data_IF_449603074487
#
_entry.id   IF_449603074487
#
_cell.length_a   1.000
_cell.length_b   1.000
_cell.length_c   1.000
_cell.angle_alpha   90.00
_cell.angle_beta   90.00
_cell.angle_gamma   90.00
#
_symmetry.space_group_name_H-M   'P 1'
#
loop_
_entity.id
_entity.type
_entity.pdbx_description
1 polymer ?
#
# COMPACT_ATOMS: atom_id res chain seq x y z
N UNK A 1 -0.50 4.11 -8.16
CA UNK A 1 -0.49 3.81 -6.83
C UNK A 1 -1.37 4.92 -6.10
N UNK A 2 -1.40 4.72 -5.30
CA UNK A 2 -2.10 5.67 -3.92
C UNK A 2 -1.34 6.35 -2.96
N UNK A 3 -1.98 7.66 -2.79
CA UNK A 3 -1.29 8.08 -1.06
C UNK A 3 -2.44 8.80 -0.05
N UNK A 4 -2.26 8.29 0.93
CA UNK A 4 -2.75 8.97 2.23
C UNK A 4 -1.62 10.15 2.73
N UNK A 5 -1.77 11.31 2.92
CA UNK A 5 -0.92 12.41 2.49
C UNK A 5 -1.53 12.95 4.08
N UNK A 6 -1.17 13.48 4.96
CA UNK A 6 -0.80 14.98 5.99
C UNK A 6 -0.61 15.82 5.47
N UNK A 7 1.06 15.45 6.07
CA UNK A 7 1.99 16.71 5.91
C UNK A 7 3.20 15.59 5.67
N UNK A 8 4.67 16.07 5.26
CA UNK A 8 6.00 15.99 5.12
C UNK A 8 6.80 14.55 5.86
N UNK A 9 6.18 14.41 6.80
CA UNK A 9 6.57 13.29 8.19
C UNK A 9 5.42 12.31 8.24
N UNK A 10 3.97 12.77 8.11
CA UNK A 10 3.01 11.80 7.69
C UNK A 10 2.29 11.21 6.86
N UNK A 11 2.45 10.21 6.21
CA UNK A 11 1.69 9.89 4.79
C UNK A 11 2.15 7.94 4.73
N UNK A 12 1.07 7.77 3.89
CA UNK A 12 1.23 6.38 3.58
C UNK A 12 1.06 6.36 1.82
N UNK A 13 1.91 5.86 1.14
CA UNK A 13 1.71 5.06 -0.25
C UNK A 13 1.64 3.63 -0.40
N UNK A 14 1.11 3.72 -1.43
CA UNK A 14 1.06 2.12 -1.87
C UNK A 14 0.64 1.69 -3.38
N UNK A 15 1.27 0.95 -3.59
CA UNK A 15 1.38 0.37 -5.19
C UNK A 15 2.45 -0.16 -5.49
N UNK A 16 2.69 -0.54 -7.40
CA UNK A 16 3.62 -1.31 -8.11
C UNK A 16 5.22 -0.66 -7.67
N UNK A 17 5.97 -1.02 -6.92
CA UNK A 17 7.09 -0.88 -7.30
C UNK A 17 7.96 -2.39 -8.00
N UNK A 18 8.80 -1.47 -9.04
CA UNK A 18 9.77 -2.41 -10.25
C UNK A 18 11.05 -2.50 -9.37
N UNK A 19 11.07 -3.57 -8.87
CA UNK A 19 12.64 -3.99 -8.61
C UNK A 19 13.81 -5.37 -9.19
N UNK A 20 14.80 -4.79 -9.59
CA UNK A 20 15.19 -6.09 -9.77
C UNK A 20 14.72 -6.80 -10.63
N UNK A 21 14.14 -6.09 -12.17
CA UNK A 21 13.03 -7.82 -12.67
C UNK A 21 11.42 -7.55 -12.66
N UNK A 22 11.68 -7.61 -11.46
CA UNK A 22 10.36 -8.03 -10.82
C UNK A 22 9.11 -6.54 -10.52
N UNK A 23 8.36 -7.13 -10.55
CA UNK A 23 6.90 -6.50 -9.64
C UNK A 23 6.59 -6.93 -8.36
N UNK A 24 6.42 -5.53 -7.43
CA UNK A 24 5.82 -5.86 -5.93
C UNK A 24 4.74 -5.25 -5.79
N UNK A 25 4.02 -5.88 -5.11
CA UNK A 25 3.07 -4.64 -4.27
C UNK A 25 3.65 -4.38 -3.25
N UNK A 26 3.67 -2.90 -2.69
CA UNK A 26 4.05 -2.40 -1.57
C UNK A 26 3.27 -1.00 -0.81
N UNK A 27 3.50 -1.08 0.34
CA UNK A 27 2.80 -0.25 1.03
C UNK A 27 3.77 0.35 2.18
N UNK A 28 4.32 1.56 1.90
CA UNK A 28 5.25 2.17 2.96
C UNK A 28 4.11 3.46 3.59
N UNK A 29 4.75 3.19 4.95
CA UNK A 29 3.94 4.08 6.17
C UNK A 29 4.79 5.01 6.67
N UNK A 30 4.67 5.96 6.67
CA UNK A 30 5.55 7.07 7.06
C UNK A 30 4.54 7.73 8.41
N UNK A 31 5.03 7.46 9.76
CA UNK A 31 4.89 8.25 10.98
C UNK A 31 5.83 8.98 11.54
N UNK A 32 5.86 10.50 11.95
CA UNK A 32 6.62 11.19 12.28
C UNK A 32 8.11 11.10 11.93
N UNK A 33 8.16 11.08 10.82
CA UNK A 33 9.60 10.86 9.84
C UNK A 33 10.00 9.23 9.34
N UNK A 34 9.22 8.30 10.37
CA UNK A 34 10.08 7.19 9.97
C UNK A 34 9.09 6.26 9.38
N UNK A 35 9.89 5.80 8.05
CA UNK A 35 9.18 4.75 7.40
C UNK A 35 9.14 3.61 7.95
N UNK A 36 8.00 2.80 7.69
CA UNK A 36 8.11 1.06 7.59
C UNK A 36 7.73 0.37 6.41
N UNK A 37 8.18 -0.70 5.70
CA UNK A 37 7.79 -1.15 4.57
C UNK A 37 7.15 -2.28 4.24
N UNK A 38 5.89 -2.55 3.72
CA UNK A 38 5.17 -4.13 3.44
C UNK A 38 5.77 -4.09 2.21
N UNK A 39 6.64 -5.73 1.39
CA UNK A 39 6.69 -5.90 0.01
C UNK A 39 6.07 -7.31 0.01
N UNK A 40 4.94 -7.69 -1.05
CA UNK A 40 4.67 -8.80 -1.72
C UNK A 40 5.34 -8.75 -3.14
N UNK A 41 5.89 -9.83 -3.72
CA UNK A 41 5.77 -10.46 -5.18
C UNK A 41 4.90 -10.22 -5.46
N UNK A 42 4.21 -9.97 -6.48
CA UNK A 42 3.04 -10.45 -7.75
C UNK A 42 3.77 -10.83 -9.17
N UNK A 43 2.55 -11.17 -9.56
CA UNK A 43 2.81 -11.76 -10.92
C UNK A 43 2.83 -11.25 -12.06
N UNK A 44 3.07 -10.16 -11.60
CA UNK A 44 2.97 -8.54 -12.83
C UNK A 44 1.93 -8.63 -13.94
N UNK A 45 0.56 -8.42 -13.35
CA UNK A 45 -0.90 -8.45 -14.32
C UNK A 45 -0.47 -7.08 -14.82
N UNK A 46 -1.68 -6.59 -15.52
CA UNK A 46 -1.52 -5.58 -16.26
C UNK A 46 -2.28 -4.86 -15.66
N UNK A 47 -3.19 -4.97 -14.51
CA UNK A 47 -4.02 -4.44 -13.62
C UNK A 47 -3.64 -4.74 -12.34
N UNK A 48 -3.31 -3.88 -11.34
CA UNK A 48 -3.47 -4.10 -9.80
C UNK A 48 -4.23 -2.96 -9.12
N UNK A 49 -5.31 -3.84 -8.38
CA UNK A 49 -6.42 -3.23 -7.99
C UNK A 49 -5.86 -2.77 -6.53
N UNK A 50 -6.01 -1.64 -5.97
CA UNK A 50 -5.74 -1.13 -4.76
C UNK A 50 -6.95 -0.76 -4.01
N UNK A 51 -7.33 -0.94 -2.76
CA UNK A 51 -8.22 -0.73 -1.74
C UNK A 51 -7.50 -0.17 -0.50
N UNK A 52 -7.76 1.17 -0.39
CA UNK A 52 -7.13 1.76 1.18
C UNK A 52 -8.85 2.21 1.56
N UNK A 53 -8.75 1.46 3.30
CA UNK A 53 -9.72 1.74 3.97
C UNK A 53 -9.49 2.65 5.18
N UNK A 54 -9.99 3.81 5.46
CA UNK A 54 -9.62 4.38 6.70
C UNK A 54 -10.90 4.36 8.02
N UNK A 55 -10.31 3.77 9.33
CA UNK A 55 -11.41 3.60 10.29
C UNK A 55 -10.93 4.46 11.24
N UNK A 56 -10.59 5.54 11.55
CA UNK A 56 -10.40 6.26 13.22
C UNK A 56 -8.69 6.65 12.25
N UNK A 57 -7.75 6.32 13.58
CA UNK A 57 -6.67 6.25 12.97
C UNK A 57 -6.12 4.68 12.57
N UNK A 58 -7.12 4.11 12.37
CA UNK A 58 -6.79 2.69 11.77
C UNK A 58 -6.34 2.36 10.13
N UNK A 59 -5.74 2.24 9.33
CA UNK A 59 -5.85 1.79 7.83
C UNK A 59 -5.24 0.72 7.09
N UNK A 60 -6.52 -0.29 6.64
CA UNK A 60 -6.36 -1.27 6.03
C UNK A 60 -6.31 -0.83 4.44
N UNK A 61 -5.11 -1.78 4.15
CA UNK A 61 -4.63 -1.61 2.51
C UNK A 61 -4.94 -2.82 2.18
N UNK A 62 -5.21 -3.47 1.10
CA UNK A 62 -5.64 -4.11 0.20
C UNK A 62 -5.12 -4.52 -1.23
N UNK A 63 -4.76 -5.40 -1.79
CA UNK A 63 -4.66 -5.78 -3.00
C UNK A 63 -5.41 -6.40 -3.99
N UNK A 64 -5.56 -6.84 -4.99
CA UNK A 64 -5.88 -7.59 -6.05
C UNK A 64 -5.38 -7.40 -7.31
N UNK A 65 -5.05 -8.86 -7.97
CA UNK A 65 -4.27 -8.40 -9.59
C UNK A 65 -5.26 -9.36 -10.19
N UNK A 66 -5.44 -8.54 -11.43
CA UNK A 66 -6.57 -8.52 -12.23
C UNK A 66 -8.12 -7.92 -12.17
N UNK A 67 -8.64 -7.57 -12.98
CA UNK A 67 -9.75 -7.36 -13.01
C UNK A 67 -10.74 -8.07 -12.28
N UNK A 68 -10.69 -9.38 -12.11
CA UNK A 68 -11.70 -9.84 -11.25
C UNK A 68 -10.81 -10.97 -9.84
N UNK A 69 -9.92 -10.19 -9.39
CA UNK A 69 -9.07 -10.35 -8.73
C UNK A 69 -9.41 -10.17 -7.59
N UNK A 70 -9.40 -11.30 -6.28
CA UNK A 70 -9.95 -11.11 -5.23
C UNK A 70 -8.93 -10.24 -4.29
N UNK A 71 -9.60 -9.55 -3.02
CA UNK A 71 -8.72 -8.47 -1.99
C UNK A 71 -8.01 -9.37 -1.18
N UNK A 72 -6.63 -9.13 -1.45
CA UNK A 72 -5.71 -10.00 -0.08
C UNK A 72 -5.05 -8.56 0.96
N UNK A 73 -5.06 -9.14 2.14
CA UNK A 73 -4.60 -7.65 2.49
C UNK A 73 -3.05 -7.49 2.59
N UNK A 74 -2.57 -6.42 2.70
CA UNK A 74 -0.90 -5.77 2.33
C UNK A 74 -0.85 -5.37 3.98
N UNK A 75 -1.73 -4.74 4.68
CA UNK A 75 -1.17 -3.50 5.76
C UNK A 75 -2.62 -3.69 6.80
N UNK A 76 -2.62 -3.53 7.60
CA UNK A 76 -3.10 -2.83 8.77
C UNK A 76 -2.11 -1.95 9.17
N UNK A 77 -2.04 -0.41 9.19
CA UNK A 77 -1.58 0.21 10.59
C UNK A 77 -2.01 1.73 10.95
N UNK A 78 -1.46 2.33 12.14
CA UNK A 78 -1.75 3.27 13.07
C UNK A 78 -1.46 4.56 11.40
N UNK A 79 -2.13 5.31 11.41
CA UNK A 79 -2.30 6.41 10.97
C UNK A 79 -2.98 7.67 11.66
N UNK A 80 -1.99 8.83 12.14
CA UNK A 80 -2.43 10.10 12.54
C UNK A 80 -3.73 10.78 12.34
N UNK A 81 -4.43 11.13 12.91
CA UNK A 81 -5.41 11.96 12.42
C UNK A 81 -5.14 13.23 12.02
#
# INVERSE_FOLDING_TARGET
GLMLRIDEKNWIKCGVEYVEGNQFASVVVTVNGWSDWSVVQISSPDVLKLRVKREKEAVHIEYAEGENGEFKMMRLAYFPI
#
